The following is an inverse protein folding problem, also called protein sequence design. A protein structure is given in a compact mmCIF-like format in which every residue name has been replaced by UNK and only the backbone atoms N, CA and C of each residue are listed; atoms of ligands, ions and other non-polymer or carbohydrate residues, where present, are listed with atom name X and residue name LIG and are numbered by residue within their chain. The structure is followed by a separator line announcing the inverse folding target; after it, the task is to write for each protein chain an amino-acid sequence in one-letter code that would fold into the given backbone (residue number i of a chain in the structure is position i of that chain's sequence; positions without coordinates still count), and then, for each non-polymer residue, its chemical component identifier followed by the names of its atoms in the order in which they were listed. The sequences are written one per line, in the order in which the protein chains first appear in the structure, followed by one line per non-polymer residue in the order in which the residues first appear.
data_IF_684867623424
#
_entry.id   IF_684867623424
#
_cell.length_a   1.000
_cell.length_b   1.000
_cell.length_c   1.000
_cell.angle_alpha   90.00
_cell.angle_beta   90.00
_cell.angle_gamma   90.00
#
_symmetry.space_group_name_H-M   'P 1'
#
loop_
_entity.id
_entity.type
_entity.pdbx_description
1 polymer ?
#
# COMPACT_ATOMS: atom_id res chain seq x y z
N UNK A 1 -31.71 36.25 4.33
CA UNK A 1 -31.49 35.24 3.54
C UNK A 1 -29.98 34.39 3.76
N UNK A 2 -29.79 33.20 4.45
CA UNK A 2 -28.64 32.68 3.56
C UNK A 2 -29.30 31.38 2.77
N UNK A 3 -29.14 31.58 1.41
CA UNK A 3 -29.29 30.74 0.67
C UNK A 3 -28.28 29.24 1.24
N UNK A 4 -28.89 28.13 1.67
CA UNK A 4 -28.22 26.60 1.64
C UNK A 4 -27.66 26.28 0.55
N UNK A 5 -26.94 26.25 -0.19
CA UNK A 5 -26.71 25.28 -1.02
C UNK A 5 -26.72 23.73 -0.78
N UNK A 6 -27.95 23.42 -1.43
CA UNK A 6 -28.47 22.01 -1.84
C UNK A 6 -27.21 21.15 -1.90
N UNK A 7 -26.64 20.20 -1.15
CA UNK A 7 -25.84 19.13 -1.96
C UNK A 7 -26.04 18.63 -2.93
N UNK A 8 -25.75 18.23 -4.08
CA UNK A 8 -26.18 17.40 -5.52
C UNK A 8 -26.88 16.32 -5.04
N UNK A 9 -28.27 16.26 -5.41
CA UNK A 9 -28.97 14.96 -5.04
C UNK A 9 -28.36 13.32 -5.98
N UNK A 10 -27.84 12.46 -5.47
CA UNK A 10 -27.32 11.38 -5.97
C UNK A 10 -28.33 10.89 -6.36
N UNK A 11 -28.27 11.35 -8.08
CA UNK A 11 -29.34 11.25 -9.35
C UNK A 11 -28.47 11.82 -11.07
N UNK A 12 -27.92 12.17 -10.80
CA UNK A 12 -26.78 12.57 -11.99
C UNK A 12 -25.33 11.99 -12.46
N UNK A 13 -24.93 10.66 -11.79
CA UNK A 13 -24.43 9.35 -12.18
C UNK A 13 -24.36 9.34 -13.43
N UNK A 14 -23.78 9.11 -14.31
CA UNK A 14 -24.14 8.40 -15.69
C UNK A 14 -23.36 7.28 -15.85
N UNK A 15 -24.11 5.92 -15.24
CA UNK A 15 -23.35 4.68 -15.41
C UNK A 15 -23.63 3.80 -16.89
N UNK A 16 -23.65 4.51 -17.77
CA UNK A 16 -23.68 4.37 -19.29
C UNK A 16 -21.52 4.67 -19.21
N UNK A 17 -21.33 5.36 -18.66
CA UNK A 17 -20.09 5.91 -18.72
C UNK A 17 -19.00 4.82 -18.76
N UNK A 18 -17.67 4.96 -19.53
CA UNK A 18 -16.66 4.23 -19.34
C UNK A 18 -15.87 4.30 -17.68
N UNK A 19 -15.43 3.04 -17.38
CA UNK A 19 -14.58 3.35 -16.33
C UNK A 19 -12.99 3.86 -16.22
N UNK A 20 -12.70 5.02 -15.64
CA UNK A 20 -11.84 5.37 -15.81
C UNK A 20 -10.68 4.18 -14.87
N UNK A 21 -9.81 2.98 -15.63
CA UNK A 21 -8.83 2.30 -14.50
C UNK A 21 -7.66 3.16 -14.40
N UNK A 22 -7.27 2.95 -13.44
CA UNK A 22 -5.97 3.83 -12.57
C UNK A 22 -5.13 2.57 -11.90
N UNK A 23 -4.00 2.53 -12.35
CA UNK A 23 -3.12 1.75 -11.45
C UNK A 23 -1.96 2.09 -11.22
N UNK A 24 -1.35 1.32 -10.65
CA UNK A 24 0.21 1.88 -10.38
C UNK A 24 1.72 1.21 -11.79
N UNK A 25 2.63 1.71 -11.35
CA UNK A 25 4.12 1.50 -12.49
C UNK A 25 3.78 0.31 -11.46
N UNK A 26 4.97 -1.04 -12.47
CA UNK A 26 5.81 -2.30 -12.58
C UNK A 26 5.97 -2.71 -11.18
N UNK A 27 7.11 -1.41 -10.97
CA UNK A 27 7.72 -1.65 -9.47
C UNK A 27 7.03 -1.52 -8.14
N UNK A 28 5.49 -1.24 -8.25
CA UNK A 28 4.76 -0.95 -6.81
C UNK A 28 4.28 -2.19 -6.51
N UNK A 29 4.35 -2.41 -5.34
CA UNK A 29 4.26 -3.39 -4.34
C UNK A 29 2.71 -3.69 -4.00
N UNK A 30 1.82 -2.49 -4.22
CA UNK A 30 0.86 -2.17 -3.80
C UNK A 30 0.08 -2.99 -5.63
N UNK A 31 0.32 -2.89 -6.58
CA UNK A 31 0.40 -3.34 -7.78
C UNK A 31 0.35 -4.76 -7.30
N UNK A 32 1.52 -4.95 -7.37
CA UNK A 32 1.72 -6.89 -7.22
C UNK A 32 0.93 -7.43 -6.41
N UNK A 33 0.60 -6.87 -5.11
CA UNK A 33 0.14 -7.76 -4.15
C UNK A 33 -1.34 -7.45 -4.40
N UNK A 34 -1.73 -6.29 -5.09
CA UNK A 34 -3.62 -6.34 -5.98
C UNK A 34 -3.85 -7.05 -6.80
N UNK A 35 -3.12 -7.28 -7.70
CA UNK A 35 -2.69 -8.17 -9.10
C UNK A 35 -3.12 -9.47 -8.86
N UNK A 36 -2.43 -10.06 -7.72
CA UNK A 36 -2.32 -11.52 -6.97
C UNK A 36 -3.59 -11.94 -5.90
N UNK A 37 -4.14 -10.81 -5.41
CA UNK A 37 -5.00 -10.87 -4.76
C UNK A 37 -6.44 -11.26 -5.59
N UNK A 38 -6.25 -10.03 -6.39
CA UNK A 38 -7.58 -10.46 -7.14
C UNK A 38 -7.85 -10.97 -8.29
N UNK A 39 -6.51 -11.96 -8.51
CA UNK A 39 -6.68 -12.33 -9.96
C UNK A 39 -6.65 -11.92 -11.44
N UNK A 40 -6.21 -10.91 -11.01
CA UNK A 40 -5.54 -10.22 -12.34
C UNK A 40 -4.30 -10.53 -12.94
N UNK A 41 -3.26 -10.82 -11.79
CA UNK A 41 -2.52 -11.49 -12.36
C UNK A 41 -2.98 -13.30 -12.31
N UNK A 42 -2.82 -13.79 -13.78
CA UNK A 42 -2.99 -15.04 -13.59
C UNK A 42 -1.59 -16.08 -14.40
N UNK A 43 -2.01 -17.22 -14.53
CA UNK A 43 -1.01 -18.08 -15.42
C UNK A 43 -1.23 -18.23 -16.56
N UNK A 44 -0.31 -18.01 -17.38
CA UNK A 44 -0.71 -18.11 -18.98
C UNK A 44 -0.26 -20.43 -19.32
N UNK A 45 -0.64 -19.95 -20.28
CA UNK A 45 -0.19 -21.97 -20.87
C UNK A 45 1.07 -22.51 -20.58
N UNK A 46 2.02 -21.60 -20.48
CA UNK A 46 3.47 -22.19 -19.89
C UNK A 46 3.56 -21.97 -18.34
N UNK A 47 2.47 -21.62 -17.94
CA UNK A 47 2.84 -21.69 -16.17
C UNK A 47 3.25 -20.49 -15.73
N UNK A 48 3.70 -19.05 -16.77
CA UNK A 48 4.25 -17.71 -15.85
C UNK A 48 3.57 -17.31 -15.06
N UNK A 49 3.50 -16.68 -14.40
CA UNK A 49 2.93 -15.34 -14.00
C UNK A 49 2.47 -14.24 -14.64
N UNK A 50 1.27 -13.76 -15.37
CA UNK A 50 1.05 -12.87 -16.47
C UNK A 50 0.61 -11.84 -15.42
N UNK A 51 0.94 -10.56 -15.51
CA UNK A 51 -0.27 -9.03 -15.02
C UNK A 51 -1.04 -9.11 -16.61
N UNK A 52 -2.65 -9.24 -15.90
CA UNK A 52 -3.34 -8.81 -17.48
C UNK A 52 -3.86 -7.56 -16.91
N UNK A 53 -3.29 -6.63 -16.22
CA UNK A 53 -3.84 -5.44 -15.95
C UNK A 53 -4.18 -4.35 -17.35
N UNK A 54 -5.42 -4.35 -18.24
CA UNK A 54 -5.64 -3.52 -19.18
C UNK A 54 -4.36 -2.20 -19.30
N UNK A 55 -4.24 -2.35 -20.58
CA UNK A 55 -3.06 -1.03 -21.41
C UNK A 55 -4.02 -0.01 -21.27
N UNK A 56 -5.45 0.33 -21.55
CA UNK A 56 -6.10 1.67 -20.50
C UNK A 56 -5.91 2.10 -19.71
N UNK A 57 -5.44 0.94 -18.90
CA UNK A 57 -5.36 1.61 -17.20
C UNK A 57 -4.22 3.42 -17.60
N UNK A 58 -4.48 4.17 -16.36
CA UNK A 58 -3.83 5.00 -16.63
C UNK A 58 -3.07 4.74 -15.51
N UNK A 59 -1.47 4.74 -15.67
CA UNK A 59 -0.73 4.79 -14.49
C UNK A 59 0.07 5.76 -13.37
N UNK A 60 -0.09 5.72 -12.64
CA UNK A 60 0.48 6.87 -11.30
C UNK A 60 1.57 6.00 -10.83
N UNK A 61 2.47 6.93 -10.48
CA UNK A 61 4.39 6.27 -9.82
C UNK A 61 3.31 5.88 -8.55
N UNK A 62 2.84 6.87 -7.73
CA UNK A 62 2.49 6.90 -6.64
C UNK A 62 1.14 6.92 -5.37
N UNK A 63 1.35 6.32 -4.48
CA UNK A 63 -0.10 6.02 -3.58
C UNK A 63 -0.78 7.86 -3.81
N UNK A 64 -0.21 8.83 -3.52
CA UNK A 64 -0.73 10.61 -3.53
C UNK A 64 -1.10 10.53 -5.11
N UNK A 65 -0.38 9.78 -5.85
CA UNK A 65 -0.87 10.08 -7.84
C UNK A 65 -2.44 9.82 -7.77
N UNK A 66 -2.70 8.18 -7.06
CA UNK A 66 -3.83 7.38 -7.26
C UNK A 66 -4.78 8.24 -6.83
N UNK A 67 -4.53 8.57 -5.57
CA UNK A 67 -5.21 9.59 -4.52
C UNK A 67 -6.11 10.72 -5.39
N UNK A 68 -4.90 11.21 -6.33
CA UNK A 68 -5.14 12.86 -6.92
C UNK A 68 -6.32 12.46 -8.03
N UNK A 69 -5.93 11.55 -8.92
CA UNK A 69 -6.29 10.91 -9.80
C UNK A 69 -7.89 10.28 -10.09
N UNK A 70 -8.32 9.80 -8.90
CA UNK A 70 -9.38 9.24 -8.69
C UNK A 70 -10.29 10.71 -7.79
N UNK A 71 -9.89 11.22 -7.07
CA UNK A 71 -10.52 12.44 -6.54
C UNK A 71 -11.20 13.32 -7.35
N UNK A 72 -10.48 13.66 -8.74
CA UNK A 72 -10.93 14.54 -9.71
C UNK A 72 -11.83 13.70 -11.18
N UNK A 73 -11.89 12.91 -11.23
CA UNK A 73 -12.82 11.75 -11.95
C UNK A 73 -13.49 11.15 -11.35
N UNK A 74 -14.79 11.12 -11.60
CA UNK A 74 -16.23 10.32 -10.83
C UNK A 74 -16.25 8.87 -11.69
N UNK A 75 -15.32 8.49 -12.68
CA UNK A 75 -15.71 7.78 -13.30
C UNK A 75 -14.08 7.03 -12.85
N UNK A 76 -13.31 7.16 -12.23
CA UNK A 76 -11.92 6.49 -11.52
C UNK A 76 -12.45 5.65 -10.69
N UNK A 77 -11.63 4.21 -11.30
CA UNK A 77 -11.40 3.39 -9.61
C UNK A 77 -10.50 3.36 -10.04
N UNK A 78 -9.58 2.94 -8.84
CA UNK A 78 -7.82 3.04 -7.89
C UNK A 78 -7.99 2.02 -6.83
N UNK A 79 -6.69 1.63 -6.16
CA UNK A 79 -6.07 0.74 -5.27
C UNK A 79 -4.95 2.00 -4.56
N UNK A 80 -5.05 2.04 -2.88
CA UNK A 80 -3.96 2.11 -2.08
C UNK A 80 -4.17 1.33 -1.07
N UNK A 81 -2.62 1.91 -0.18
CA UNK A 81 -2.97 1.57 1.07
C UNK A 81 -3.91 1.61 1.80
N UNK A 82 -4.48 1.22 2.61
CA UNK A 82 -6.24 1.28 3.68
C UNK A 82 -5.21 2.36 4.98
N UNK A 83 -3.89 2.89 4.91
CA UNK A 83 -3.63 3.32 6.02
C UNK A 83 -3.78 4.95 5.40
N UNK A 84 -3.47 5.29 3.92
CA UNK A 84 -3.34 6.69 3.26
C UNK A 84 -4.78 7.00 3.09
N UNK A 85 -6.15 6.03 3.62
CA UNK A 85 -6.99 6.23 2.85
C UNK A 85 -7.59 7.65 3.30
N UNK A 86 -7.73 9.09 3.15
CA UNK A 86 -8.77 10.15 3.25
C UNK A 86 -9.54 10.38 2.75
N UNK A 87 -10.79 11.48 3.39
CA UNK A 87 -12.02 11.97 2.88
C UNK A 87 -12.16 12.59 1.25
N UNK A 88 -10.76 12.68 0.69
CA UNK A 88 -11.16 12.94 -0.81
C UNK A 88 -11.83 12.16 -2.02
N UNK A 89 -11.82 10.69 -1.57
CA UNK A 89 -12.13 9.75 -1.92
C UNK A 89 -12.76 8.74 -1.07
N UNK A 90 -13.43 7.55 -1.77
CA UNK A 90 -14.16 6.85 -1.32
C UNK A 90 -13.70 5.56 -1.44
N UNK A 91 -13.75 4.64 -0.10
CA UNK A 91 -13.23 3.37 -0.36
C UNK A 91 -14.75 2.12 -0.53
N UNK A 92 -14.64 0.95 -1.27
CA UNK A 92 -16.05 0.64 -1.40
C UNK A 92 -15.70 -0.56 -0.37
N UNK A 93 -16.97 -1.28 -0.17
CA UNK A 93 -16.78 -2.80 0.39
C UNK A 93 -16.43 -3.93 -0.61
N UNK A 94 -15.83 -4.63 -0.21
CA UNK A 94 -15.31 -5.60 -1.01
C UNK A 94 -16.08 -7.37 -1.05
N UNK A 95 -16.71 -7.76 -1.46
CA UNK A 95 -17.56 -8.86 -1.24
C UNK A 95 -18.70 -8.35 0.15
N UNK A 96 -19.00 -7.40 0.39
CA UNK A 96 -20.00 -6.64 1.31
C UNK A 96 -19.22 -6.31 2.63
N UNK A 97 -17.73 -6.55 2.44
CA UNK A 97 -16.96 -6.39 3.72
C UNK A 97 -16.15 -4.78 3.67
N UNK A 98 -16.32 -3.81 4.35
CA UNK A 98 -15.75 -2.68 4.50
C UNK A 98 -14.10 -2.74 4.77
N UNK A 99 -13.43 -2.15 4.41
CA UNK A 99 -12.03 -2.15 4.66
C UNK A 99 -11.45 -1.60 5.83
N UNK A 100 -10.94 -1.94 6.57
CA UNK A 100 -10.94 -1.37 8.10
C UNK A 100 -9.76 -2.23 8.61
N UNK A 101 -9.06 -1.99 9.91
CA UNK A 101 -8.28 -2.45 10.26
C UNK A 101 -8.59 -3.82 11.29
N UNK A 102 -9.70 -3.74 11.31
CA UNK A 102 -10.81 -4.84 12.49
C UNK A 102 -10.90 -5.96 11.34
N UNK A 103 -11.34 -5.54 9.87
CA UNK A 103 -11.81 -6.13 8.98
C UNK A 103 -10.40 -7.52 8.47
N UNK A 104 -9.33 -6.24 8.63
CA UNK A 104 -8.26 -6.72 7.88
C UNK A 104 -7.07 -7.77 9.03
N UNK A 105 -7.50 -7.27 10.20
CA UNK A 105 -7.10 -7.91 10.99
C UNK A 105 -7.76 -9.63 11.49
N UNK A 106 -9.18 -9.39 11.48
CA UNK A 106 -10.01 -11.12 11.41
C UNK A 106 -9.90 -11.88 10.86
N UNK A 107 -9.32 -11.40 8.86
CA UNK A 107 -9.14 -11.86 7.99
C UNK A 107 -10.49 -11.96 6.72
N UNK A 108 -11.59 -10.88 7.45
CA UNK A 108 -12.65 -10.90 6.73
C UNK A 108 -12.65 -10.28 5.72
N UNK A 109 -12.20 -9.47 5.47
CA UNK A 109 -11.23 -8.38 4.64
C UNK A 109 -9.88 -8.86 3.85
N UNK A 110 -10.29 -9.56 2.89
CA UNK A 110 -9.18 -10.50 2.02
C UNK A 110 -8.26 -9.76 0.93
N UNK A 111 -7.82 -8.62 1.04
CA UNK A 111 -7.57 -7.63 0.07
C UNK A 111 -6.33 -6.94 0.94
N UNK A 112 -5.41 -7.84 1.34
CA UNK A 112 -4.50 -7.51 2.57
C UNK A 112 -2.91 -7.76 2.39
N UNK A 113 -2.09 -7.18 2.93
CA UNK A 113 -0.37 -7.19 2.28
C UNK A 113 0.38 -7.05 3.67
N UNK A 114 1.50 -7.89 4.02
CA UNK A 114 2.53 -7.39 4.69
C UNK A 114 3.38 -5.90 3.97
N UNK A 115 3.54 -5.40 4.66
CA UNK A 115 4.45 -4.52 4.78
C UNK A 115 5.89 -4.66 5.47
N UNK A 116 6.96 -4.94 4.78
CA UNK A 116 8.19 -5.14 4.72
C UNK A 116 9.32 -4.19 5.45
N UNK A 117 9.97 -4.41 6.36
CA UNK A 117 11.52 -3.71 6.33
C UNK A 117 12.70 -4.86 5.51
N UNK A 118 13.01 -4.57 5.02
CA UNK A 118 13.84 -5.17 3.63
C UNK A 118 15.61 -5.07 4.03
N UNK A 119 16.18 -5.92 4.17
CA UNK A 119 17.65 -6.02 4.13
C UNK A 119 18.39 -7.34 3.45
N UNK A 120 19.40 -6.88 3.38
CA UNK A 120 20.80 -7.44 2.41
C UNK A 120 21.19 -8.65 3.55
N UNK A 121 20.70 -9.76 4.15
CA UNK A 121 21.07 -10.92 4.78
C UNK A 121 20.26 -10.46 6.31
N UNK A 122 21.44 -10.54 7.44
CA UNK A 122 21.16 -10.25 8.61
C UNK A 122 21.34 -8.36 9.22
N UNK A 123 21.02 -7.55 9.35
CA UNK A 123 21.10 -6.35 9.52
C UNK A 123 22.35 -5.95 10.46
N UNK A 124 23.22 -5.42 10.01
CA UNK A 124 24.69 -5.22 10.36
C UNK A 124 25.28 -3.52 10.76
N UNK A 125 24.31 -3.26 10.28
CA UNK A 125 24.22 -1.75 10.65
C UNK A 125 24.11 -1.07 12.03
N UNK A 126 25.05 -0.64 12.76
CA UNK A 126 24.71 -0.63 14.47
C UNK A 126 23.30 0.49 14.19
N UNK A 127 23.10 1.47 13.67
CA UNK A 127 21.75 2.31 13.74
C UNK A 127 20.56 1.54 13.19
N UNK A 128 21.20 0.60 11.76
CA UNK A 128 19.66 -0.12 11.45
C UNK A 128 18.95 -1.26 12.44
N UNK A 129 19.84 -1.80 12.95
CA UNK A 129 19.85 -2.79 13.88
C UNK A 129 18.75 -1.96 15.36
N UNK A 130 19.48 -1.06 16.11
CA UNK A 130 18.79 -0.44 16.38
C UNK A 130 17.58 0.26 16.08
N UNK A 131 17.20 0.53 14.98
CA UNK A 131 15.88 1.46 14.28
C UNK A 131 15.03 0.16 13.97
N UNK A 132 15.33 -0.89 13.73
CA UNK A 132 14.53 -2.11 13.46
C UNK A 132 13.91 -2.57 15.05
N UNK A 133 14.33 -2.96 15.69
CA UNK A 133 14.22 -3.49 17.06
C UNK A 133 12.93 -2.20 17.43
N UNK A 134 13.65 -0.84 17.64
CA UNK A 134 12.47 0.22 17.75
C UNK A 134 11.05 0.09 17.19
N UNK A 135 11.37 -0.11 15.11
CA UNK A 135 10.39 -0.57 14.67
C UNK A 135 8.94 -1.93 15.33
N UNK A 136 10.16 -2.92 15.75
CA UNK A 136 9.59 -4.26 15.99
C UNK A 136 9.03 -4.23 17.81
N UNK A 137 9.04 -3.02 18.63
CA UNK A 137 8.92 -2.80 20.11
C UNK A 137 7.74 -2.44 20.30
N UNK A 138 7.34 -2.93 21.58
CA UNK A 138 5.92 -2.59 21.79
C UNK A 138 5.71 -0.74 21.30
N UNK A 139 6.25 0.18 21.82
CA UNK A 139 5.89 1.68 21.50
C UNK A 139 5.81 1.63 19.53
N UNK A 140 6.55 1.42 18.98
CA UNK A 140 6.82 0.55 17.30
C UNK A 140 5.54 0.07 17.15
N UNK A 141 5.14 -0.51 17.44
CA UNK A 141 3.96 -1.40 16.99
C UNK A 141 2.81 -0.96 17.67
N UNK A 142 2.59 0.06 18.31
CA UNK A 142 1.83 0.93 18.92
C UNK A 142 1.26 1.62 17.78
N UNK A 143 2.27 2.67 17.74
CA UNK A 143 2.46 3.31 16.78
C UNK A 143 1.82 3.20 15.54
N UNK A 144 2.28 1.79 15.03
CA UNK A 144 1.39 1.90 13.36
C UNK A 144 0.37 0.98 13.76
N UNK A 145 -0.07 0.72 14.85
CA UNK A 145 -1.85 0.55 14.86
C UNK A 145 -2.62 2.15 15.05
N UNK A 146 -1.88 3.15 16.11
CA UNK A 146 -2.27 4.35 15.93
C UNK A 146 -2.37 4.81 14.58
N UNK A 147 -1.64 4.43 13.62
CA UNK A 147 -1.71 5.23 12.49
C UNK A 147 -2.51 4.15 11.42
N UNK A 148 -3.36 3.38 11.77
CA UNK A 148 -4.21 2.47 11.34
C UNK A 148 -3.91 1.29 10.82
N UNK A 149 -2.55 0.94 10.78
CA UNK A 149 -2.05 -0.65 10.68
C UNK A 149 -2.11 -1.59 11.20
N UNK A 150 -1.82 -2.76 11.00
CA UNK A 150 -2.51 -3.63 12.03
C UNK A 150 -0.51 -4.28 12.58
N UNK A 151 -0.53 -3.67 13.56
CA UNK A 151 0.77 -3.79 14.32
C UNK A 151 0.33 -5.72 14.87
N UNK A 152 1.61 -6.03 15.53
CA UNK A 152 2.04 -6.98 16.08
C UNK A 152 1.91 -6.27 17.87
N UNK A 153 2.45 -7.34 19.07
CA UNK A 153 2.50 -6.69 20.34
C UNK A 153 3.58 -6.12 20.67
N UNK A 154 4.45 -6.32 19.90
CA UNK A 154 5.67 -5.77 19.84
C UNK A 154 6.69 -6.65 21.05
N UNK A 155 7.90 -6.09 20.91
CA UNK A 155 9.11 -6.77 21.96
C UNK A 155 9.58 -5.44 22.92
N UNK A 156 10.00 -6.02 24.00
CA UNK A 156 10.86 -5.02 25.10
C UNK A 156 12.19 -4.28 24.30
N UNK A 157 12.29 -3.06 24.79
CA UNK A 157 13.08 -2.42 23.84
C UNK A 157 13.94 -1.33 24.36
N UNK A 158 15.23 -1.06 23.88
CA UNK A 158 16.19 -0.25 25.23
C UNK A 158 17.00 -0.32 23.62
N UNK A 159 17.14 1.43 23.41
CA UNK A 159 17.93 1.68 22.55
C UNK A 159 19.82 1.98 22.94
N UNK A 160 20.24 0.97 22.23
CA UNK A 160 22.04 1.28 22.25
C UNK A 160 22.26 2.26 21.93
N UNK A 161 21.60 3.77 21.78
CA UNK A 161 21.98 5.24 21.41
C UNK A 161 23.14 5.20 20.22
N UNK A 162 23.63 4.24 19.36
CA UNK A 162 24.32 3.97 18.17
C UNK A 162 24.38 5.64 16.99
N UNK A 163 25.51 5.98 17.06
CA UNK A 163 25.55 7.14 15.84
C UNK A 163 26.04 6.83 14.93
N UNK A 164 25.49 7.27 13.98
CA UNK A 164 25.83 7.15 12.05
C UNK A 164 24.27 7.99 11.46
N UNK A 165 24.44 7.60 9.95
CA UNK A 165 23.66 7.72 9.14
C UNK A 165 22.91 6.68 8.10
N UNK A 166 21.82 5.84 7.84
CA UNK A 166 21.72 5.16 7.07
C UNK A 166 20.27 6.12 6.00
N UNK A 167 20.50 5.25 5.21
CA UNK A 167 19.07 5.62 3.98
C UNK A 167 18.20 4.43 4.23
N UNK A 168 16.80 4.93 3.61
CA UNK A 168 15.77 4.13 4.42
C UNK A 168 14.95 4.73 2.59
N UNK A 169 14.46 3.29 2.30
CA UNK A 169 14.32 3.67 0.88
C UNK A 169 13.30 2.55 0.18
N UNK A 170 12.01 2.82 -0.40
CA UNK A 170 11.40 2.11 -0.90
C UNK A 170 10.00 2.14 -1.32
N UNK A 171 8.83 1.36 -1.30
CA UNK A 171 7.35 1.52 -1.20
C UNK A 171 6.97 2.82 -0.75
N UNK A 172 6.18 3.70 -1.54
CA UNK A 172 5.73 4.80 -1.39
C UNK A 172 4.35 4.53 -0.71
N UNK A 173 3.70 3.03 -0.47
CA UNK A 173 2.56 3.23 0.56
C UNK A 173 3.27 2.53 1.80
N UNK A 174 4.58 2.61 2.20
CA UNK A 174 5.06 2.26 3.56
C UNK A 174 5.54 3.32 4.03
N UNK A 175 5.97 4.17 3.10
CA UNK A 175 6.77 5.67 3.32
C UNK A 175 6.15 6.55 4.46
N UNK A 176 4.55 6.81 4.64
CA UNK A 176 3.85 7.19 5.53
C UNK A 176 4.09 6.96 7.14
N UNK A 177 3.87 5.70 7.09
CA UNK A 177 4.48 4.80 8.85
C UNK A 177 5.57 5.04 8.85
N UNK A 178 6.70 4.87 7.96
CA UNK A 178 8.30 4.64 8.19
C UNK A 178 8.44 6.50 8.34
N UNK A 179 7.92 7.61 8.07
CA UNK A 179 8.11 8.75 7.98
C UNK A 179 7.60 8.63 9.97
N UNK A 180 6.62 8.77 10.12
CA UNK A 180 6.35 8.40 11.99
C UNK A 180 8.07 7.78 12.88
N UNK A 181 7.67 6.58 12.07
CA UNK A 181 8.51 5.45 12.89
C UNK A 181 9.97 6.31 13.30
N UNK A 182 10.51 7.02 12.04
CA UNK A 182 11.87 7.88 11.83
C UNK A 182 11.61 8.90 12.69
N UNK A 183 10.53 10.00 12.72
CA UNK A 183 10.24 10.82 13.49
C UNK A 183 10.06 10.76 15.43
N UNK A 184 9.52 9.40 15.65
CA UNK A 184 9.89 8.68 17.04
C UNK A 184 11.11 8.76 17.25
N UNK A 185 11.71 7.92 16.45
CA UNK A 185 13.12 7.13 16.88
C UNK A 185 13.95 7.85 17.40
N UNK A 186 13.63 8.95 16.26
CA UNK A 186 14.39 10.57 16.66
C UNK A 186 14.88 10.74 18.24
N UNK A 187 13.77 10.88 18.82
CA UNK A 187 13.14 11.28 20.29
C UNK A 187 14.36 10.27 21.13
N UNK A 188 14.06 8.72 20.81
CA UNK A 188 14.47 7.78 21.63
C UNK A 188 15.78 7.93 21.05
N UNK A 189 16.43 7.67 19.75
CA UNK A 189 17.84 7.91 19.27
C UNK A 189 18.36 9.54 18.77
N UNK A 190 19.14 10.26 19.32
CA UNK A 190 19.11 11.68 18.86
C UNK A 190 20.67 11.51 18.24
N UNK A 191 21.36 10.74 18.23
CA UNK A 191 22.43 10.53 17.62
C UNK A 191 22.98 9.67 16.26
N UNK A 192 21.32 9.43 15.80
CA UNK A 192 21.36 8.71 14.62
C UNK A 192 20.84 9.64 13.58
N UNK A 193 20.94 9.57 12.14
CA UNK A 193 20.04 10.54 11.32
C UNK A 193 19.69 9.24 10.28
N UNK A 194 18.62 9.11 10.16
CA UNK A 194 18.04 8.26 8.80
C UNK A 194 17.62 9.16 7.68
N UNK A 195 17.86 9.18 6.79
CA UNK A 195 16.97 9.75 5.77
C UNK A 195 16.06 8.68 4.64
N UNK A 196 14.54 9.57 4.42
CA UNK A 196 13.81 8.57 3.84
C UNK A 196 13.37 9.17 2.41
N UNK A 197 13.55 8.09 1.41
CA UNK A 197 13.41 7.92 0.02
C UNK A 197 12.55 7.06 -0.13
N UNK A 198 11.06 8.34 -0.90
CA UNK A 198 10.10 7.51 -1.14
C UNK A 198 10.38 6.54 -2.79
N UNK A 199 10.32 5.72 -2.91
CA UNK A 199 10.17 4.91 -4.91
C UNK A 199 9.02 4.17 -4.54
N UNK A 200 9.58 2.65 -5.32
CA UNK A 200 8.37 1.53 -4.75
C UNK A 200 9.13 0.37 -4.40
N UNK A 201 8.79 -0.49 -4.41
CA UNK A 201 8.73 -2.04 -3.65
C UNK A 201 9.91 -2.80 -4.26
N UNK A 202 9.90 -2.37 -5.75
CA UNK A 202 11.57 -3.46 -6.15
C UNK A 202 12.52 -2.44 -6.18
N UNK A 203 12.33 -1.02 -6.20
CA UNK A 203 13.69 -0.11 -6.21
C UNK A 203 14.00 -0.79 -4.59
N UNK A 204 13.16 -0.82 -3.45
CA UNK A 204 13.42 -0.49 -2.22
C UNK A 204 14.03 -1.91 -1.68
N UNK A 205 13.77 -3.03 -2.71
CA UNK A 205 14.29 -4.43 -2.67
C UNK A 205 15.86 -4.51 -3.35
N UNK A 206 15.91 -3.97 -4.50
CA UNK A 206 16.96 -4.02 -5.23
C UNK A 206 18.36 -3.19 -4.41
N UNK A 207 17.32 -1.27 -3.49
CA UNK A 207 18.47 -0.64 -3.12
C UNK A 207 19.43 -1.53 -1.84
N UNK A 208 18.34 -2.11 -1.04
CA UNK A 208 18.92 -2.87 0.27
C UNK A 208 19.82 -3.91 -0.56
N UNK A 209 19.58 -4.70 -1.31
CA UNK A 209 20.31 -6.17 -2.17
C UNK A 209 21.82 -4.75 -2.18
N UNK A 210 21.86 -3.81 -3.63
CA UNK A 210 22.73 -3.55 -3.73
C UNK A 210 23.71 -2.10 -2.69
N UNK A 211 22.91 -1.76 -1.46
CA UNK A 211 23.72 -1.42 -0.31
C UNK A 211 23.00 0.41 -0.64
N UNK A 212 22.76 0.80 -2.27
CA UNK A 212 22.22 2.01 -1.73
C UNK A 212 21.36 2.73 -0.48
N UNK A 213 20.49 1.41 -0.28
CA UNK A 213 19.32 1.43 0.92
C UNK A 213 20.27 0.60 2.10
N UNK A 214 20.38 1.24 3.13
CA UNK A 214 20.81 0.71 4.36
C UNK A 214 19.47 -0.55 5.06
N UNK A 215 18.09 -0.26 4.69
CA UNK A 215 16.77 -0.47 4.72
C UNK A 215 16.11 -0.32 3.55
N UNK A 216 15.31 -1.80 2.86
CA UNK A 216 14.47 -1.15 2.15
C UNK A 216 12.75 -1.25 2.60
N UNK A 217 12.04 -0.88 1.88
CA UNK A 217 10.89 -0.85 2.05
C UNK A 217 10.52 -1.77 0.87
N UNK A 218 8.72 -2.49 1.29
CA UNK A 218 8.30 -3.63 0.50
C UNK A 218 6.79 -3.72 1.09
N UNK A 219 5.89 -3.26 -0.08
CA UNK A 219 4.13 -3.67 0.28
C UNK A 219 3.79 -4.68 -0.32
N UNK A 220 4.35 -5.96 -0.50
CA UNK A 220 4.23 -7.00 -0.72
C UNK A 220 5.30 -7.46 -0.14
N UNK A 221 4.64 -9.10 -0.44
CA UNK A 221 5.59 -10.25 0.38
C UNK A 221 7.01 -10.29 -0.76
N UNK A 222 8.12 -10.80 -0.60
CA UNK A 222 9.60 -10.79 -1.45
C UNK A 222 9.38 -11.92 -2.47
N UNK A 223 9.98 -11.67 -3.65
CA UNK A 223 9.67 -12.50 -4.86
C UNK A 223 10.52 -13.67 -4.84
N UNK A 224 10.53 -15.02 -4.95
CA UNK A 224 11.53 -16.02 -4.39
C UNK A 224 12.92 -15.36 -5.17
N UNK A 225 13.16 -15.04 -6.18
CA UNK A 225 14.28 -14.34 -6.60
C UNK A 225 15.13 -13.39 -6.05
N UNK A 226 14.27 -12.70 -5.31
CA UNK A 226 15.07 -11.33 -4.13
C UNK A 226 15.48 -12.17 -2.87
N UNK A 227 14.66 -13.25 -2.15
CA UNK A 227 14.87 -13.97 -1.14
C UNK A 227 16.44 -14.65 -1.85
N UNK A 228 16.78 -15.74 -2.87
CA UNK A 228 17.80 -16.69 -3.50
C UNK A 228 18.70 -15.25 -3.89
N UNK A 229 18.07 -14.13 -3.92
CA UNK A 229 19.54 -12.88 -4.34
C UNK A 229 19.58 -12.63 -2.51
N UNK A 230 19.33 -12.52 -1.34
CA UNK A 230 19.90 -12.45 -0.32
C UNK A 230 18.96 -11.81 0.21
N UNK A 231 17.88 -11.48 -0.12
CA UNK A 231 16.78 -10.38 0.62
C UNK A 231 16.18 -11.03 1.84
N UNK A 232 16.25 -10.57 3.21
CA UNK A 232 15.73 -10.83 3.82
C UNK A 232 14.43 -9.69 4.57
N UNK A 233 13.09 -10.18 4.86
CA UNK A 233 12.10 -9.43 5.54
C UNK A 233 11.76 -9.33 6.54
N UNK A 234 11.28 -8.60 7.67
CA UNK A 234 10.89 -8.19 8.41
C UNK A 234 9.40 -7.68 8.37
N UNK A 235 8.62 -8.18 9.22
CA UNK A 235 7.37 -7.74 8.67
C UNK A 235 6.77 -6.96 9.52
N UNK A 236 7.05 -5.60 9.28
CA UNK A 236 6.59 -4.07 9.86
C UNK A 236 4.93 -3.53 10.28
N UNK A 237 3.83 -4.44 9.64
CA UNK A 237 2.85 -4.54 9.85
C UNK A 237 2.13 -5.39 8.94
N UNK A 238 0.74 -5.55 9.17
CA UNK A 238 -0.40 -5.98 8.02
C UNK A 238 -0.99 -4.33 7.77
N UNK A 239 -1.31 -4.22 5.93
CA UNK A 239 -2.24 -3.53 5.50
C UNK A 239 -3.12 -4.17 4.94
N UNK A 240 -4.44 -3.12 4.97
CA UNK A 240 -5.40 -3.85 3.44
C UNK A 240 -4.96 -2.81 2.50
N UNK A 241 -5.45 -3.48 1.06
CA UNK A 241 -5.42 -2.81 -0.26
C UNK A 241 -6.51 -2.15 -0.13
N UNK A 242 -7.48 -0.75 -0.24
CA UNK A 242 -8.73 -0.61 -0.30
C UNK A 242 -8.53 -0.43 -1.90
N UNK A 243 -9.60 -0.50 -2.01
CA UNK A 243 -10.68 -0.43 -3.74
C UNK A 243 -11.33 0.92 -3.48
N UNK A 244 -11.04 2.23 -4.34
CA UNK A 244 -11.68 3.42 -4.01
C UNK A 244 -12.09 4.28 -5.66
N UNK A 245 -13.01 4.89 -4.76
CA UNK A 245 -13.83 5.70 -6.22
C UNK A 245 -13.64 7.08 -5.32
N UNK A 246 -14.44 8.06 -6.62
CA UNK A 246 -14.36 8.97 -6.36
C UNK A 246 -15.81 9.45 -5.26
N UNK A 247 -15.91 10.35 -4.57
CA UNK A 247 -16.98 10.78 -3.47
C UNK A 247 -18.55 10.89 -4.21
N UNK A 248 -18.07 11.23 -5.66
CA UNK A 248 -19.54 11.38 -6.09
C UNK A 248 -19.99 10.38 -7.43
N UNK A 249 -18.96 9.08 -6.93
CA UNK A 249 -19.63 7.94 -7.96
C UNK A 249 -20.15 6.93 -6.16
N UNK A 250 -21.50 6.28 -7.20
CA UNK A 250 -22.88 5.90 -6.41
C UNK A 250 -22.05 4.77 -6.09
N UNK A 251 -20.94 3.93 -6.31
CA UNK A 251 -20.82 2.46 -6.31
C UNK A 251 -19.94 2.44 -4.63
N UNK A 252 -21.13 1.46 -4.41
CA UNK A 252 -20.43 1.05 -2.61
C UNK A 252 -19.88 -0.07 -2.18
N UNK A 253 -20.18 -1.23 -3.64
CA UNK A 253 -19.73 -2.06 -3.08
C UNK A 253 -19.07 -3.44 -4.60
N UNK A 254 -18.31 -4.03 -4.75
CA UNK A 254 -17.40 -4.49 -5.46
C UNK A 254 -17.40 -5.88 -5.40
N UNK A 255 -17.75 -6.81 -6.19
CA UNK A 255 -16.95 -8.36 -6.02
C UNK A 255 -15.34 -8.39 -6.26
N UNK A 256 -14.67 -9.74 -5.83
CA UNK A 256 -13.25 -9.58 -6.27
C UNK A 256 -13.44 -9.85 -8.05
N UNK A 257 -14.87 -10.74 -8.20
CA UNK A 257 -14.57 -10.90 -9.77
C UNK A 257 -15.19 -9.82 -10.51
N UNK A 258 -15.75 -8.76 -10.03
CA UNK A 258 -16.44 -7.49 -10.75
C UNK A 258 -15.13 -6.75 -10.51
N UNK A 259 -14.13 -6.51 -9.79
CA UNK A 259 -12.70 -5.98 -9.59
C UNK A 259 -12.03 -6.01 -10.94
N UNK A 260 -11.43 -7.98 -10.64
CA UNK A 260 -10.63 -8.45 -11.64
C UNK A 260 -11.11 -7.78 -13.33
N UNK A 261 -12.65 -7.78 -13.57
CA UNK A 261 -13.03 -7.79 -14.53
C UNK A 261 -12.93 -5.83 -15.19
N UNK A 262 -13.11 -5.24 -13.96
CA UNK A 262 -12.38 -3.87 -14.45
C UNK A 262 -11.22 -3.71 -14.25
N UNK A 263 -10.31 -4.17 -13.99
CA UNK A 263 -8.63 -4.27 -14.56
C UNK A 263 -8.48 -5.01 -15.74
N UNK A 264 -8.95 -6.11 -15.89
CA UNK A 264 -8.63 -6.96 -17.20
C UNK A 264 -9.15 -6.31 -18.31
N UNK A 265 -10.26 -5.08 -17.86
CA UNK A 265 -11.07 -4.65 -19.09
C UNK A 265 -11.99 -5.67 -19.91
N UNK A 266 -12.43 -6.39 -19.47
CA UNK A 266 -13.14 -7.24 -19.16
C UNK A 266 -15.45 -6.39 -19.10
N UNK A 267 -14.41 -5.57 -18.08
CA UNK A 267 -16.30 -4.80 -17.79
C UNK A 267 -15.52 -3.20 -18.25
N UNK A 268 -16.18 -2.42 -18.57
CA UNK A 268 -15.62 -1.21 -19.46
C UNK A 268 -16.10 -0.29 -18.70
N UNK A 269 -18.14 -0.01 -18.32
CA UNK A 269 -18.75 0.53 -18.41
C UNK A 269 -18.94 0.58 -16.57
N UNK A 270 -19.68 1.67 -15.87
CA UNK A 270 -20.41 1.35 -14.38
C UNK A 270 -21.57 0.41 -14.12
N UNK A 271 -22.18 0.76 -15.35
CA UNK A 271 -23.21 -0.09 -15.60
C UNK A 271 -23.27 -1.58 -16.17
N UNK A 272 -22.07 -2.06 -16.35
CA UNK A 272 -21.74 -3.45 -16.07
C UNK A 272 -21.46 -4.27 -14.60
N UNK A 273 -21.44 -3.26 -13.78
CA UNK A 273 -21.14 -3.72 -12.51
C UNK A 273 -22.11 -3.48 -11.35
N UNK A 274 -23.62 -2.90 -12.14
CA UNK A 274 -24.39 -2.66 -10.84
C UNK A 274 -24.99 -4.13 -10.82
#
# INVERSE_FOLDING_TARGET
SSEATAAPAAGDFDVDQDITVISREDGSGTRGAFIELTGVEAKNDAGEKVDNTTEAAAIQSSTNGVLTAVSNDETAIGYISLGSLNNDVKAVTVEGVAPSADTVKDGTYTLARPFNIVTNGEAADPVAVDFIAYCMSTDGQALATEEGYIGDVGADYTSTQPAGKIVVGGSSSVSPLMEKLIEAYKTVNPNATLELQTTDSTTGVSGALDGTYTIGMASRELKDSEVEGGAKATVLAKDGIAVIVSNDNPTDNLTVDQIKGIYTGELTTWADVQ
#
